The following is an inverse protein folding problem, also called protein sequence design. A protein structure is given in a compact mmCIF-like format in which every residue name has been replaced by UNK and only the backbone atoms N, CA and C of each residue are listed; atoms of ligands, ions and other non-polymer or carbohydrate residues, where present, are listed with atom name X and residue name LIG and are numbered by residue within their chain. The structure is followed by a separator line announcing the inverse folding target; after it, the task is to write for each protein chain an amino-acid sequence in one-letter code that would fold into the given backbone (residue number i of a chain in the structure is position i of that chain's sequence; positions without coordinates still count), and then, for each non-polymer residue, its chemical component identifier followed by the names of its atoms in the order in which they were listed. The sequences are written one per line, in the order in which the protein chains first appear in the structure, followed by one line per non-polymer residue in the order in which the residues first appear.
data_IF_021885098855
#
_entry.id   IF_021885098855
#
_cell.length_a   1.000
_cell.length_b   1.000
_cell.length_c   1.000
_cell.angle_alpha   90.00
_cell.angle_beta   90.00
_cell.angle_gamma   90.00
#
_symmetry.space_group_name_H-M   'P 1'
#
loop_
_entity.id
_entity.type
_entity.pdbx_description
1 polymer ?
#
# COMPACT_ATOMS: atom_id res chain seq x y z
N UNK A 1 -30.20 3.35 -3.90
CA UNK A 1 -29.13 2.81 -3.23
C UNK A 1 -27.98 3.03 -4.62
N UNK A 2 -27.05 3.98 -4.44
CA UNK A 2 -26.42 4.11 -5.48
C UNK A 2 -25.24 2.88 -5.52
N UNK A 3 -25.81 1.65 -6.68
CA UNK A 3 -24.91 1.04 -6.91
C UNK A 3 -23.13 1.93 -7.31
N UNK A 4 -22.57 1.69 -6.16
CA UNK A 4 -20.77 2.33 -6.19
C UNK A 4 -19.99 1.19 -7.82
N UNK A 5 -19.87 1.95 -8.70
CA UNK A 5 -19.52 1.43 -10.37
C UNK A 5 -18.22 0.48 -9.72
N UNK A 6 -18.26 -1.28 -9.54
CA UNK A 6 -17.55 -1.88 -9.54
C UNK A 6 -16.03 -1.49 -10.69
N UNK A 7 -14.88 -0.99 -10.43
CA UNK A 7 -13.72 -0.75 -10.88
C UNK A 7 -13.68 0.53 -11.49
N UNK A 8 -13.10 1.52 -10.01
CA UNK A 8 -12.88 2.57 -9.87
C UNK A 8 -11.03 2.19 -10.04
N UNK A 9 -10.50 2.57 -10.82
CA UNK A 9 -8.81 2.87 -11.39
C UNK A 9 -8.70 4.14 -10.25
N UNK A 10 -8.23 4.07 -9.25
CA UNK A 10 -7.51 5.64 -8.81
C UNK A 10 -6.43 6.02 -9.68
N UNK A 11 -6.33 7.70 -9.69
CA UNK A 11 -5.00 7.79 -10.43
C UNK A 11 -4.27 7.51 -9.75
N UNK A 12 -2.81 7.82 -9.59
CA UNK A 12 -1.28 7.71 -9.47
C UNK A 12 -1.46 8.19 -8.27
N UNK A 13 -2.09 9.78 -8.05
CA UNK A 13 -1.79 10.11 -7.31
C UNK A 13 -3.15 10.05 -5.80
N UNK A 14 -4.39 9.70 -6.23
CA UNK A 14 -4.88 9.11 -5.18
C UNK A 14 -4.54 7.54 -4.92
N UNK A 15 -4.32 6.91 -5.73
CA UNK A 15 -3.74 5.71 -4.92
C UNK A 15 -2.42 6.02 -4.00
N UNK A 16 -1.74 7.10 -4.42
CA UNK A 16 -0.40 6.89 -3.38
C UNK A 16 -0.99 7.79 -2.01
N UNK A 17 -1.76 8.57 -1.99
CA UNK A 17 -2.36 9.48 -0.80
C UNK A 17 -3.12 8.31 -0.02
N UNK A 18 -3.94 7.83 -0.84
CA UNK A 18 -4.78 6.51 -0.01
C UNK A 18 -3.77 5.54 0.64
N UNK A 19 -2.89 4.39 -0.09
CA UNK A 19 -2.03 3.95 0.61
C UNK A 19 -1.09 4.46 1.90
N UNK A 20 -0.61 5.92 1.12
CA UNK A 20 0.42 6.16 2.49
C UNK A 20 -0.82 6.54 3.53
N UNK A 21 -1.97 6.89 3.32
CA UNK A 21 -3.20 7.31 4.90
C UNK A 21 -3.01 5.64 5.63
N UNK A 22 -3.75 5.13 4.79
CA UNK A 22 -3.91 3.27 5.86
C UNK A 22 -2.79 3.07 6.13
N UNK A 23 -1.45 2.88 5.54
CA UNK A 23 -0.24 2.51 5.89
C UNK A 23 0.26 2.73 7.11
N UNK A 24 0.47 4.07 7.15
CA UNK A 24 0.68 5.23 8.10
C UNK A 24 -0.53 4.92 9.27
N UNK A 25 -1.60 4.91 9.24
CA UNK A 25 -2.76 4.94 9.95
C UNK A 25 -2.34 3.59 11.04
N UNK A 26 -2.25 2.52 9.90
CA UNK A 26 -1.92 1.07 10.98
C UNK A 26 -0.78 0.77 11.45
N UNK A 27 0.64 1.77 11.05
CA UNK A 27 1.59 1.83 11.72
C UNK A 27 1.26 2.27 12.89
N UNK A 28 1.00 3.33 12.98
CA UNK A 28 0.73 4.47 14.00
C UNK A 28 -0.16 3.75 15.29
N UNK A 29 -1.31 2.76 14.54
CA UNK A 29 -2.10 1.94 15.57
C UNK A 29 -1.56 1.09 16.69
N UNK A 30 -1.01 -0.15 15.63
CA UNK A 30 0.10 -1.45 16.03
C UNK A 30 1.53 -1.37 15.41
N UNK A 31 1.80 -0.84 15.29
CA UNK A 31 3.06 -1.59 14.39
C UNK A 31 3.29 -2.08 13.14
N UNK A 32 2.08 -2.46 12.53
CA UNK A 32 1.53 -4.17 11.73
C UNK A 32 1.53 -3.55 10.62
N UNK A 33 2.09 -4.15 9.20
CA UNK A 33 1.95 -4.18 7.97
C UNK A 33 0.78 -4.16 7.45
N UNK A 34 -0.18 -3.80 6.27
CA UNK A 34 -0.92 -3.88 6.03
C UNK A 34 -0.95 -4.47 4.38
N UNK A 35 -1.98 -5.27 4.65
CA UNK A 35 -1.93 -6.94 3.38
C UNK A 35 -2.74 -5.83 2.06
N UNK A 36 -2.58 -6.35 1.01
CA UNK A 36 -3.49 -5.98 -0.31
C UNK A 36 -4.53 -6.15 -0.17
N UNK A 37 -5.20 -7.98 0.87
CA UNK A 37 -6.55 -8.35 0.79
C UNK A 37 -7.20 -6.66 1.61
N UNK A 38 -6.56 -6.37 2.74
CA UNK A 38 -7.36 -5.11 3.96
C UNK A 38 -6.95 -4.41 2.38
N UNK A 39 -6.35 -3.46 1.96
CA UNK A 39 -6.19 -2.34 1.03
C UNK A 39 -7.46 -2.61 0.18
N UNK A 40 -7.45 -3.73 -0.37
CA UNK A 40 -8.36 -3.73 -1.62
C UNK A 40 -10.12 -3.57 -1.14
N UNK A 41 -10.19 -4.38 -0.06
CA UNK A 41 -11.29 -4.10 0.70
C UNK A 41 -11.77 -2.54 1.15
N UNK A 42 -10.73 -2.12 1.72
CA UNK A 42 -10.92 -0.89 2.25
C UNK A 42 -11.25 0.49 1.04
N UNK A 43 -10.52 0.29 -0.15
CA UNK A 43 -10.90 0.44 -1.10
C UNK A 43 -11.62 0.52 -2.37
N UNK A 44 -12.52 -0.47 -2.02
CA UNK A 44 -13.58 -1.23 -3.28
C UNK A 44 -12.87 -1.41 -4.45
N UNK A 45 -11.68 -2.41 -4.20
CA UNK A 45 -11.01 -2.47 -5.49
C UNK A 45 -10.48 -3.84 -5.51
N UNK A 46 -10.40 -4.35 -7.27
CA UNK A 46 -9.45 -5.84 -7.18
C UNK A 46 -8.13 -5.51 -6.57
N UNK A 47 -8.01 -7.06 -5.87
CA UNK A 47 -6.50 -7.47 -5.38
C UNK A 47 -5.38 -7.12 -6.65
N UNK A 48 -5.81 -7.30 -8.13
CA UNK A 48 -5.33 -7.32 -9.20
C UNK A 48 -4.91 -5.77 -9.80
N UNK A 49 -6.24 -4.91 -9.21
CA UNK A 49 -5.63 -3.52 -9.22
C UNK A 49 -4.34 -2.97 -9.25
N UNK A 50 -4.38 -3.37 -7.40
CA UNK A 50 -3.50 -3.33 -6.25
C UNK A 50 -1.82 -3.64 -7.02
N UNK A 51 -2.11 -5.22 -8.02
CA UNK A 51 -0.88 -5.51 -8.33
C UNK A 51 -0.73 -4.93 -9.57
N UNK A 52 -0.79 -3.76 -10.36
CA UNK A 52 -0.69 -3.37 -11.60
C UNK A 52 -0.14 -1.80 -10.84
N UNK A 53 -0.98 -1.32 -9.83
CA UNK A 53 -0.20 -0.35 -9.77
C UNK A 53 1.33 -0.74 -8.83
N UNK A 54 1.38 -1.98 -8.22
CA UNK A 54 2.67 -2.11 -7.62
C UNK A 54 3.70 -2.17 -8.95
N UNK A 55 3.05 -2.49 -9.75
CA UNK A 55 4.38 -2.49 -11.23
C UNK A 55 4.32 -1.16 -11.83
N UNK A 56 3.75 0.03 -11.34
CA UNK A 56 4.23 1.22 -11.63
C UNK A 56 5.49 2.40 -10.67
N UNK A 57 6.24 1.95 -11.34
CA UNK A 57 7.61 2.15 -10.72
C UNK A 57 7.54 3.77 -9.89
N UNK A 58 6.85 4.63 -11.17
CA UNK A 58 6.74 5.83 -10.27
C UNK A 58 6.16 5.83 -9.24
N UNK A 59 4.74 5.49 -8.94
CA UNK A 59 4.23 5.16 -7.74
C UNK A 59 4.86 4.37 -6.99
N UNK A 60 5.56 3.46 -6.78
CA UNK A 60 6.47 2.84 -5.90
C UNK A 60 7.63 3.42 -5.34
N UNK A 61 8.41 4.21 -6.34
CA UNK A 61 9.42 5.33 -5.97
C UNK A 61 8.36 6.63 -4.52
N UNK A 62 7.69 6.82 -4.93
CA UNK A 62 6.88 7.64 -4.33
C UNK A 62 6.34 7.17 -3.08
N UNK A 63 5.84 6.32 -3.12
CA UNK A 63 5.82 5.77 -1.75
C UNK A 63 7.27 4.99 -1.49
N UNK A 64 7.77 5.05 -1.82
CA UNK A 64 9.37 4.56 -0.74
C UNK A 64 9.73 5.40 -0.43
N UNK A 65 9.81 6.53 -1.39
CA UNK A 65 10.00 7.98 -0.45
C UNK A 65 9.52 8.46 0.56
N UNK A 66 8.01 8.06 1.20
CA UNK A 66 7.45 7.95 2.20
C UNK A 66 7.82 7.20 3.09
N UNK A 67 8.84 6.06 3.00
CA UNK A 67 9.08 5.32 3.60
C UNK A 67 8.33 3.83 3.92
N UNK A 68 7.60 3.65 2.72
CA UNK A 68 6.19 2.84 2.31
C UNK A 68 6.85 1.52 1.58
N UNK A 69 7.36 0.30 1.65
CA UNK A 69 7.70 -0.20 0.96
C UNK A 69 6.66 -1.39 1.08
N UNK A 70 6.69 -2.48 0.34
CA UNK A 70 6.27 -3.45 0.05
C UNK A 70 6.83 -5.44 0.36
N UNK A 71 6.69 -6.02 1.15
CA UNK A 71 7.04 -7.68 0.85
C UNK A 71 5.83 -8.10 1.26
N UNK A 72 6.10 -9.86 0.69
CA UNK A 72 5.76 -10.88 1.17
C UNK A 72 6.00 -11.72 2.42
N UNK A 73 4.17 -11.87 2.87
CA UNK A 73 4.16 -12.48 4.36
C UNK A 73 3.05 -13.51 3.91
N UNK A 74 3.77 -14.88 4.33
CA UNK A 74 2.96 -15.67 3.86
C UNK A 74 2.20 -15.93 2.40
N UNK A 75 3.17 -15.53 1.55
CA UNK A 75 2.86 -15.42 0.05
C UNK A 75 1.84 -14.36 -0.43
N UNK A 76 1.36 -13.28 0.52
CA UNK A 76 0.45 -11.95 0.18
C UNK A 76 1.58 -10.80 0.38
N UNK A 77 1.23 -9.97 -0.47
CA UNK A 77 1.72 -8.58 -0.25
C UNK A 77 1.11 -7.30 0.53
N UNK A 78 2.07 -7.02 1.52
CA UNK A 78 1.90 -6.28 2.73
C UNK A 78 2.49 -4.73 2.25
N UNK A 79 1.64 -3.59 2.75
CA UNK A 79 2.72 -2.38 2.45
C UNK A 79 2.98 -2.10 3.79
N UNK A 80 4.62 -2.10 3.86
CA UNK A 80 5.03 -1.79 5.36
C UNK A 80 5.49 -0.27 5.93
N UNK A 81 5.86 0.38 6.75
CA UNK A 81 6.48 1.79 6.99
C UNK A 81 7.90 0.99 7.37
N UNK A 82 8.86 1.22 6.51
CA UNK A 82 10.63 1.02 7.03
C UNK A 82 10.47 2.00 8.19
N UNK A 83 10.99 1.69 9.43
CA UNK A 83 11.37 2.63 10.00
C UNK A 83 13.78 2.32 10.46
N UNK A 84 14.28 3.43 10.89
CA UNK A 84 15.25 3.19 10.65
C UNK A 84 16.44 2.58 10.92
N UNK A 85 15.30 1.89 11.78
CA UNK A 85 16.07 0.32 12.89
C UNK A 85 16.46 -0.40 11.84
N UNK A 86 15.77 -0.83 10.23
CA UNK A 86 15.76 -1.23 9.14
C UNK A 86 17.56 -1.04 8.08
N UNK A 87 17.23 0.30 8.35
CA UNK A 87 18.06 0.91 7.35
C UNK A 87 19.67 0.84 8.00
N UNK A 88 19.86 0.12 9.32
CA UNK A 88 21.17 0.51 9.57
C UNK A 88 22.09 -1.15 9.15
N UNK A 89 20.94 -2.18 8.82
CA UNK A 89 21.48 -3.05 8.84
C UNK A 89 22.34 -3.68 7.35
N UNK A 90 22.56 -2.68 6.68
CA UNK A 90 22.97 -2.42 5.61
C UNK A 90 24.18 -2.16 5.13
N UNK A 91 24.53 -1.35 6.05
CA UNK A 91 26.72 -0.90 5.78
C UNK A 91 27.63 -1.59 6.36
#
# INVERSE_FOLDING_TARGET
MKHLKKNIYYSREDFIRHISTITLGRFAYDGSPVSFLEVAAYLDVSPDSLRMRKRDANVMKTLEAAGIKVKKIKGINHYYLTTEEENTLII
#
